data_IF_964726715812
#
_entry.id   IF_964726715812
#
_cell.length_a   1.000
_cell.length_b   1.000
_cell.length_c   1.000
_cell.angle_alpha   90.00
_cell.angle_beta   90.00
_cell.angle_gamma   90.00
#
_symmetry.space_group_name_H-M   'P 1'
#
loop_
_entity.id
_entity.type
_entity.pdbx_description
1 polymer ?
#
# COMPACT_ATOMS: atom_id res chain seq x y z
N UNK A 1 -9.37 -2.83 -5.78
CA UNK A 1 -8.84 -2.68 -7.03
C UNK A 1 -10.75 -2.02 -7.46
N UNK A 2 -12.00 -2.67 -7.51
CA UNK A 2 -12.94 -2.06 -7.46
C UNK A 2 -13.74 -1.30 -6.88
N UNK A 3 -13.59 -0.82 -5.87
CA UNK A 3 -13.48 0.28 -4.96
C UNK A 3 -12.69 1.30 -5.38
N UNK A 4 -11.84 1.07 -5.24
CA UNK A 4 -10.62 2.45 -5.99
C UNK A 4 -11.03 2.72 -7.42
N UNK A 5 -11.54 1.54 -8.15
CA UNK A 5 -11.55 2.02 -9.63
C UNK A 5 -13.09 2.97 -10.13
N UNK A 6 -13.93 2.93 -8.87
CA UNK A 6 -15.22 3.77 -8.90
C UNK A 6 -14.77 5.20 -8.41
N UNK A 7 -13.94 5.17 -7.51
CA UNK A 7 -13.16 6.58 -7.02
C UNK A 7 -11.92 7.04 -7.68
N UNK A 8 -11.51 6.58 -8.79
CA UNK A 8 -10.07 7.08 -9.69
C UNK A 8 -10.26 6.05 -10.61
N UNK A 9 -10.95 5.78 -11.48
CA UNK A 9 -10.92 5.27 -12.90
C UNK A 9 -9.18 5.56 -13.73
N UNK A 10 -8.96 6.94 -13.71
CA UNK A 10 -7.84 6.75 -14.03
C UNK A 10 -6.50 6.61 -13.91
N UNK A 11 -6.58 5.74 -12.44
CA UNK A 11 -5.32 5.89 -11.45
C UNK A 11 -5.21 3.93 -11.43
N UNK A 12 -6.13 3.56 -11.54
CA UNK A 12 -6.73 2.28 -11.29
C UNK A 12 -7.25 0.84 -12.80
N UNK A 13 -7.01 -0.08 -13.16
CA UNK A 13 -7.12 -0.44 -13.93
C UNK A 13 -8.27 -1.35 -13.76
N UNK A 14 -9.24 -1.15 -15.19
CA UNK A 14 -10.57 -1.64 -15.21
C UNK A 14 -10.69 -2.98 -14.67
N UNK A 15 -11.56 -3.11 -13.92
CA UNK A 15 -11.90 -4.49 -13.54
C UNK A 15 -13.13 -5.07 -14.49
N UNK A 16 -12.99 -6.18 -15.55
CA UNK A 16 -14.12 -6.10 -16.34
C UNK A 16 -14.77 -7.34 -15.68
N UNK A 17 -14.69 -8.14 -14.91
CA UNK A 17 -15.06 -9.87 -14.18
C UNK A 17 -14.52 -9.85 -12.86
N UNK A 18 -15.47 -10.38 -11.88
CA UNK A 18 -15.12 -10.68 -11.04
C UNK A 18 -15.32 -12.00 -10.29
N UNK A 19 -15.12 -12.78 -10.17
CA UNK A 19 -15.48 -14.04 -9.87
C UNK A 19 -14.85 -14.95 -8.50
N UNK A 20 -15.78 -14.66 -6.83
CA UNK A 20 -15.24 -15.37 -6.07
C UNK A 20 -15.00 -17.10 -5.75
N UNK A 21 -16.02 -16.71 -6.66
CA UNK A 21 -15.95 -19.06 -6.29
C UNK A 21 -14.94 -19.46 -7.32
N UNK A 22 -14.18 -19.01 -8.12
CA UNK A 22 -12.94 -19.79 -9.33
C UNK A 22 -11.94 -18.66 -8.65
N UNK A 23 -11.79 -17.66 -7.37
CA UNK A 23 -10.85 -16.96 -7.45
C UNK A 23 -10.07 -16.05 -8.56
N UNK A 24 -11.02 -15.45 -9.68
CA UNK A 24 -10.41 -14.92 -10.68
C UNK A 24 -10.88 -13.36 -10.85
N UNK A 25 -10.33 -12.47 -11.23
CA UNK A 25 -10.02 -11.52 -12.04
C UNK A 25 -9.83 -10.62 -13.03
N UNK A 26 -10.32 -10.50 -13.95
CA UNK A 26 -10.51 -10.11 -15.73
C UNK A 26 -10.48 -8.56 -15.81
N UNK A 27 -8.94 -8.02 -15.78
CA UNK A 27 -9.04 -6.54 -15.56
C UNK A 27 -8.14 -6.08 -16.74
N UNK A 28 -8.23 -4.95 -17.05
CA UNK A 28 -7.31 -4.20 -18.07
C UNK A 28 -5.92 -4.44 -17.89
N UNK A 29 -5.78 -4.90 -19.29
CA UNK A 29 -3.89 -4.75 -19.45
C UNK A 29 -3.24 -3.70 -20.01
N UNK A 30 -2.53 -3.42 -19.17
CA UNK A 30 -1.47 -2.37 -19.06
C UNK A 30 -0.60 -2.60 -20.03
N UNK A 31 -1.25 -2.38 -21.59
CA UNK A 31 0.41 -2.82 -22.79
C UNK A 31 1.05 -2.02 -22.49
N UNK A 32 2.39 -2.41 -23.30
CA UNK A 32 3.64 -1.30 -23.29
C UNK A 32 2.88 0.09 -23.83
N UNK A 33 3.14 1.40 -23.53
CA UNK A 33 4.77 1.18 -22.92
C UNK A 33 4.52 1.57 -20.93
N UNK A 34 3.90 1.11 -20.61
CA UNK A 34 3.10 1.00 -19.22
C UNK A 34 4.77 0.15 -18.52
N UNK A 35 5.16 0.21 -17.58
CA UNK A 35 6.30 -0.18 -16.90
C UNK A 35 6.27 0.00 -15.65
N UNK A 36 6.48 -1.22 -14.79
CA UNK A 36 6.75 -0.53 -13.49
C UNK A 36 7.51 0.70 -13.34
N UNK A 37 6.91 1.12 -12.32
CA UNK A 37 8.13 2.28 -11.92
C UNK A 37 9.31 2.58 -11.44
N UNK A 38 9.58 1.47 -10.47
CA UNK A 38 10.75 0.59 -9.76
C UNK A 38 12.15 0.90 -10.76
N UNK A 39 11.35 -0.02 -11.43
CA UNK A 39 12.50 -0.15 -12.99
C UNK A 39 13.02 1.11 -13.59
N UNK A 40 11.86 1.78 -13.99
CA UNK A 40 12.96 3.05 -14.55
C UNK A 40 13.25 4.50 -13.65
N UNK A 41 12.88 4.02 -12.45
CA UNK A 41 13.66 5.21 -11.16
C UNK A 41 14.83 4.76 -10.79
N UNK A 42 15.04 3.44 -11.39
CA UNK A 42 16.59 2.81 -11.00
C UNK A 42 17.33 3.48 -12.36
N UNK A 43 16.74 3.70 -13.16
CA UNK A 43 17.50 3.91 -14.29
C UNK A 43 17.49 5.50 -14.85
N UNK A 44 16.77 6.11 -13.72
CA UNK A 44 17.16 7.21 -13.35
C UNK A 44 15.97 8.12 -13.74
N UNK A 45 15.50 7.70 -14.91
CA UNK A 45 14.02 8.10 -15.62
C UNK A 45 12.96 9.35 -14.49
N UNK A 46 12.92 10.56 -14.70
CA UNK A 46 11.73 11.41 -14.35
C UNK A 46 10.54 11.14 -14.65
N UNK A 47 9.81 11.54 -13.92
CA UNK A 47 8.11 11.41 -14.13
C UNK A 47 7.59 12.65 -13.56
N UNK A 48 7.48 13.80 -14.38
CA UNK A 48 7.18 14.97 -13.85
C UNK A 48 5.82 15.17 -13.38
N UNK A 49 4.60 14.45 -13.54
CA UNK A 49 3.58 14.64 -12.98
C UNK A 49 3.26 13.59 -12.24
N UNK A 50 4.12 12.50 -12.13
CA UNK A 50 4.05 11.57 -11.06
C UNK A 50 3.29 11.45 -9.52
N UNK A 51 3.80 13.03 -8.69
CA UNK A 51 3.38 13.56 -7.81
C UNK A 51 1.84 14.03 -7.71
N UNK A 52 2.05 14.97 -8.79
CA UNK A 52 0.27 15.04 -8.85
C UNK A 52 -0.73 13.88 -8.85
N UNK A 53 -0.53 13.05 -9.83
CA UNK A 53 -1.32 11.64 -10.38
C UNK A 53 -1.38 11.03 -8.67
N UNK A 54 -0.33 10.85 -8.27
CA UNK A 54 -0.35 9.75 -7.00
C UNK A 54 -1.10 10.69 -5.86
N UNK A 55 -0.49 12.32 -5.69
CA UNK A 55 -1.69 13.02 -4.73
C UNK A 55 -3.11 12.64 -5.12
N UNK A 56 -3.73 13.06 -6.28
CA UNK A 56 -4.85 12.78 -7.03
C UNK A 56 -5.63 10.95 -6.09
N UNK A 57 -4.64 10.05 -6.46
CA UNK A 57 -5.15 8.90 -6.44
C UNK A 57 -5.80 8.61 -4.70
N UNK A 58 -4.59 9.19 -3.88
CA UNK A 58 -4.76 9.46 -2.32
C UNK A 58 -5.58 10.20 -1.31
N UNK A 59 -5.39 11.18 -2.43
CA UNK A 59 -6.57 12.51 -2.05
C UNK A 59 -8.28 11.75 -2.35
N UNK A 60 -7.81 11.45 -3.27
CA UNK A 60 -9.72 10.38 -3.81
C UNK A 60 -9.95 9.12 -2.87
N UNK A 61 -9.01 8.34 -3.12
CA UNK A 61 -9.66 7.31 -2.02
C UNK A 61 -8.78 7.43 -0.36
N UNK A 62 -8.45 8.00 -0.09
CA UNK A 62 -8.32 8.11 1.29
C UNK A 62 -9.85 8.89 2.22
N UNK A 63 -10.23 10.07 1.47
CA UNK A 63 -10.86 11.41 1.33
C UNK A 63 -12.56 10.83 1.22
N UNK A 64 -12.92 10.14 -0.02
CA UNK A 64 -14.16 9.41 -0.01
C UNK A 64 -14.09 7.82 0.77
N UNK A 65 -13.79 7.14 0.96
CA UNK A 65 -13.72 6.29 2.31
C UNK A 65 -13.79 6.90 3.84
N UNK A 66 -13.40 7.31 4.30
CA UNK A 66 -13.38 8.13 5.22
C UNK A 66 -14.60 8.86 6.21
N UNK A 67 -14.79 9.15 7.07
CA UNK A 67 -16.05 9.97 7.99
C UNK A 67 -15.76 11.21 7.22
N UNK A 68 -14.88 11.80 6.58
CA UNK A 68 -14.81 13.18 5.97
C UNK A 68 -16.10 13.45 4.57
N UNK A 69 -16.42 12.00 4.60
CA UNK A 69 -17.04 11.78 3.43
C UNK A 69 -18.48 10.89 3.69
N UNK A 70 -17.53 10.07 4.12
CA UNK A 70 -19.11 9.27 4.74
C UNK A 70 -20.09 9.38 5.72
N UNK A 71 -21.31 9.00 5.69
CA UNK A 71 -22.60 8.88 6.86
C UNK A 71 -21.45 7.96 7.94
N UNK A 72 -21.86 7.48 8.97
CA UNK A 72 -21.56 6.50 10.25
C UNK A 72 -21.81 5.40 9.59
N UNK A 73 -23.32 5.31 9.29
CA UNK A 73 -23.30 3.78 8.91
C UNK A 73 -22.38 3.10 7.65
N UNK A 74 -22.55 3.73 6.37
CA UNK A 74 -21.82 3.42 5.59
C UNK A 74 -20.47 2.96 5.84
N UNK A 75 -19.82 4.37 6.74
CA UNK A 75 -18.90 3.83 6.64
C UNK A 75 -18.14 2.31 7.98
N UNK A 76 -19.33 2.31 8.75
CA UNK A 76 -19.10 0.90 9.44
C UNK A 76 -19.26 -0.21 8.68
N UNK A 77 -19.97 -0.31 7.74
CA UNK A 77 -20.31 -1.45 6.36
C UNK A 77 -19.49 -1.47 6.08
N UNK A 78 -18.54 -0.77 5.60
CA UNK A 78 -17.45 -0.76 4.69
C UNK A 78 -16.01 -0.97 5.56
N UNK A 79 -16.06 -1.00 6.58
CA UNK A 79 -14.91 -1.51 7.38
C UNK A 79 -15.21 -2.71 7.81
N UNK A 80 -16.47 -3.24 7.70
CA UNK A 80 -16.82 -4.67 8.41
C UNK A 80 -16.66 -5.33 7.12
N UNK A 81 -16.74 -4.74 5.55
CA UNK A 81 -16.50 -5.70 4.78
C UNK A 81 -14.96 -6.26 4.40
N UNK A 82 -14.31 -5.18 4.78
CA UNK A 82 -12.76 -5.27 4.48
C UNK A 82 -11.73 -5.75 6.05
N UNK A 83 -12.83 -6.14 6.52
CA UNK A 83 -11.95 -6.65 7.90
C UNK A 83 -11.59 -8.57 7.71
N UNK A 84 -12.01 -8.62 6.86
CA UNK A 84 -11.68 -10.35 6.61
C UNK A 84 -9.90 -10.54 6.34
N UNK A 85 -9.44 -9.22 5.71
CA UNK A 85 -8.23 -9.48 4.76
C UNK A 85 -6.97 -9.70 5.98
N UNK A 86 -7.33 -10.52 7.04
CA UNK A 86 -6.52 -10.63 8.12
C UNK A 86 -4.84 -11.47 7.85
N UNK A 87 -4.90 -11.79 6.68
CA UNK A 87 -3.96 -12.88 6.74
C UNK A 87 -2.65 -11.71 5.96
N UNK A 88 -3.33 -10.92 5.13
CA UNK A 88 -2.46 -9.87 4.51
C UNK A 88 -1.90 -8.77 5.19
N UNK A 89 -2.56 -8.30 5.95
CA UNK A 89 -2.68 -7.56 7.27
C UNK A 89 -1.88 -7.70 7.97
N UNK A 90 -1.38 -9.15 8.92
CA UNK A 90 -0.91 -9.80 9.37
C UNK A 90 0.67 -10.07 8.85
N UNK A 91 0.51 -10.22 7.38
CA UNK A 91 1.98 -10.53 7.04
C UNK A 91 2.76 -8.61 7.12
N UNK A 92 2.00 -7.86 6.51
CA UNK A 92 2.03 -6.09 6.61
C UNK A 92 2.57 -6.39 8.09
N UNK A 93 2.48 -6.23 8.71
CA UNK A 93 2.17 -5.97 10.73
C UNK A 93 3.64 -6.78 11.05
N UNK A 94 3.46 -8.01 10.19
CA UNK A 94 4.87 -8.81 10.48
C UNK A 94 6.09 -8.07 9.85
N UNK A 95 6.33 -7.97 8.74
CA UNK A 95 7.49 -7.66 7.85
C UNK A 95 7.65 -6.23 8.19
N UNK A 96 7.05 -5.45 8.20
CA UNK A 96 6.95 -3.51 8.20
C UNK A 96 7.49 -3.18 9.71
N UNK A 97 6.56 -3.88 11.22
CA UNK A 97 7.06 -3.08 12.33
C UNK A 97 8.20 -4.18 13.41
N UNK A 98 8.16 -5.26 13.42
CA UNK A 98 9.12 -5.92 14.05
C UNK A 98 10.23 -6.55 13.47
N UNK A 99 10.33 -7.04 11.94
CA UNK A 99 11.44 -8.15 11.74
C UNK A 99 12.39 -6.96 11.67
N UNK A 100 12.44 -5.70 10.81
CA UNK A 100 13.09 -4.47 10.42
C UNK A 100 14.11 -4.30 11.50
N UNK A 101 13.63 -4.55 12.91
CA UNK A 101 14.13 -3.35 13.98
C UNK A 101 14.57 -4.75 14.43
N UNK A 102 14.32 -5.95 14.88
CA UNK A 102 14.95 -7.23 15.54
C UNK A 102 15.61 -8.20 15.04
N UNK A 103 16.19 -9.25 15.73
CA UNK A 103 16.55 -10.45 14.51
C UNK A 103 15.51 -11.41 13.85
N UNK A 104 15.36 -11.17 12.92
CA UNK A 104 14.98 -12.19 11.71
C UNK A 104 15.03 -12.89 10.69
N UNK A 105 14.75 -13.93 10.34
CA UNK A 105 15.87 -15.02 9.78
C UNK A 105 15.70 -14.11 7.86
N UNK A 106 14.64 -13.23 7.67
CA UNK A 106 14.55 -12.97 6.29
C UNK A 106 14.85 -11.78 6.34
N UNK A 107 15.69 -11.00 7.77
CA UNK A 107 16.32 -9.96 7.05
C UNK A 107 17.48 -9.78 6.16
N UNK A 108 17.64 -9.01 5.28
CA UNK A 108 18.99 -8.55 4.56
C UNK A 108 19.68 -7.20 4.69
N UNK A 109 20.55 -7.14 4.83
CA UNK A 109 21.20 -5.81 5.04
C UNK A 109 22.83 -6.04 3.98
N UNK A 110 23.34 -5.45 3.85
CA UNK A 110 24.75 -5.29 3.42
C UNK A 110 26.07 -5.08 4.12
N UNK A 111 26.59 -6.23 4.44
CA UNK A 111 27.35 -6.58 5.43
C UNK A 111 28.95 -6.88 4.77
N UNK A 112 29.86 -6.14 5.17
CA UNK A 112 30.05 -5.64 6.47
C UNK A 112 29.60 -4.39 6.79
N UNK A 113 29.22 -3.64 5.48
CA UNK A 113 29.58 -2.03 5.67
C UNK A 113 28.22 -1.81 6.53
N UNK A 114 27.29 -2.22 6.90
CA UNK A 114 26.19 -1.67 7.33
C UNK A 114 25.71 -2.70 9.01
N UNK A 115 26.84 -3.17 9.05
CA UNK A 115 27.05 -4.12 10.63
C UNK A 115 27.16 -3.50 11.87
N UNK A 116 27.51 -2.23 12.04
CA UNK A 116 27.46 -1.29 12.79
C UNK A 116 26.19 -0.21 13.10
N UNK A 117 25.67 -0.13 12.04
CA UNK A 117 24.71 1.26 11.68
C UNK A 117 22.99 -0.24 12.11
N UNK A 118 22.93 -1.42 11.40
CA UNK A 118 21.87 -2.20 11.97
C UNK A 118 22.25 -2.22 13.41
N UNK A 119 23.08 -2.79 14.16
CA UNK A 119 23.45 -2.88 15.39
C UNK A 119 22.82 -1.83 16.09
N UNK A 120 23.29 -0.65 16.17
CA UNK A 120 22.50 0.37 16.82
C UNK A 120 21.20 0.52 16.41
N UNK A 121 20.83 0.35 15.45
CA UNK A 121 19.09 0.74 15.01
C UNK A 121 18.77 -0.60 15.81
N UNK A 122 19.01 -1.48 16.14
CA UNK A 122 18.74 -2.61 17.02
C UNK A 122 18.60 -2.58 18.38
N UNK A 123 19.26 -2.11 18.76
CA UNK A 123 19.84 -1.34 20.34
C UNK A 123 18.76 -0.22 20.54
N UNK A 124 18.31 0.26 19.87
CA UNK A 124 17.37 1.71 19.80
C UNK A 124 16.18 1.57 20.51
N UNK A 125 16.34 1.93 21.89
CA UNK A 125 14.63 1.56 22.84
C UNK A 125 14.04 2.56 21.94
N UNK A 126 14.38 4.05 22.14
CA UNK A 126 13.26 4.95 21.89
C UNK A 126 13.15 4.93 19.61
N UNK A 127 13.34 4.50 19.50
CA UNK A 127 12.91 3.41 17.86
C UNK A 127 12.44 2.44 18.04
N UNK A 128 12.24 1.34 19.12
CA UNK A 128 11.32 0.64 18.80
C UNK A 128 10.17 0.89 19.37
N UNK A 129 10.18 1.91 20.69
CA UNK A 129 8.99 2.41 20.97
C UNK A 129 7.97 2.86 20.27
N UNK A 130 8.56 4.15 19.66
CA UNK A 130 7.73 4.54 18.65
C UNK A 130 7.44 3.92 17.24
N UNK A 131 8.49 2.74 16.62
CA UNK A 131 7.59 1.61 15.90
C UNK A 131 6.78 0.53 16.49
N UNK A 132 6.49 0.39 17.95
CA UNK A 132 5.41 -0.63 18.57
C UNK A 132 4.06 0.87 18.44
N UNK A 133 4.46 2.09 18.87
CA UNK A 133 3.72 2.96 18.35
C UNK A 133 2.49 3.05 17.24
N UNK A 134 3.20 2.70 16.08
CA UNK A 134 3.24 2.75 14.89
C UNK A 134 2.33 1.68 14.12
N UNK A 135 3.10 0.47 15.34
CA UNK A 135 2.34 -0.88 14.97
C UNK A 135 0.75 -0.73 15.53
N UNK A 136 0.73 0.00 16.69
CA UNK A 136 -0.46 -0.37 17.34
C UNK A 136 -1.69 0.58 16.36
N UNK A 137 -1.61 1.80 15.74
CA UNK A 137 -2.05 2.81 14.74
C UNK A 137 -2.39 2.01 13.49
N UNK A 138 -1.37 1.16 13.21
CA UNK A 138 -1.60 0.30 12.13
C UNK A 138 -2.97 -0.53 11.83
N UNK A 139 -2.66 -1.36 13.58
CA UNK A 139 -3.85 -2.58 13.67
C UNK A 139 -4.76 -1.79 14.22
N UNK A 140 -5.14 -0.48 14.57
CA UNK A 140 -6.21 -0.13 15.85
C UNK A 140 -7.20 1.37 15.18
N UNK A 141 -6.25 1.67 14.12
CA UNK A 141 -7.13 3.04 13.56
C UNK A 141 -7.82 2.60 12.17
N UNK A 142 -8.80 2.45 11.86
CA UNK A 142 -9.23 2.39 10.85
C UNK A 142 -10.08 3.78 10.43
N UNK A 143 -9.38 4.46 9.45
CA UNK A 143 -9.69 5.98 9.24
C UNK A 143 -9.99 5.74 7.80
N UNK A 144 -9.49 4.89 6.92
CA UNK A 144 -9.76 5.15 5.60
C UNK A 144 -9.26 3.39 4.63
N UNK A 145 -10.07 3.26 3.51
CA UNK A 145 -9.71 2.52 2.83
C UNK A 145 -8.40 2.74 2.29
N UNK A 146 -7.22 1.87 2.46
CA UNK A 146 -6.02 2.02 2.15
C UNK A 146 -5.31 0.83 1.60
N UNK A 147 -4.27 1.27 0.63
CA UNK A 147 -3.96 -0.28 -0.20
C UNK A 147 -3.20 -1.00 0.52
N UNK A 148 -2.55 -0.53 1.21
CA UNK A 148 -1.70 -1.68 2.15
C UNK A 148 -0.44 -1.79 2.06
N UNK A 149 -0.33 -1.66 0.64
CA UNK A 149 1.35 -1.68 0.10
C UNK A 149 1.39 -0.98 -0.82
N UNK A 150 1.58 0.49 -0.77
CA UNK A 150 1.72 1.25 -1.73
C UNK A 150 3.64 1.22 -1.94
N UNK A 151 3.70 0.87 -2.76
CA UNK A 151 5.10 1.25 -3.16
C UNK A 151 5.78 1.60 -5.12
N UNK A 152 7.01 1.30 -5.14
CA UNK A 152 6.96 1.84 -6.51
C UNK A 152 7.02 0.70 -7.39
N UNK A 153 7.01 -0.77 -6.78
CA UNK A 153 6.53 -1.80 -7.21
C UNK A 153 5.03 -2.21 -7.71
N UNK A 154 4.06 -1.26 -6.85
CA UNK A 154 2.79 -1.44 -7.23
C UNK A 154 2.51 -0.26 -7.85
N UNK A 155 3.29 0.56 -8.83
CA UNK A 155 2.59 1.77 -9.83
C UNK A 155 3.37 1.19 -11.03
N UNK A 156 2.31 1.39 -11.81
CA UNK A 156 2.78 1.31 -13.57
C UNK A 156 2.64 2.20 -14.53
N UNK A 157 3.44 2.83 -15.37
CA UNK A 157 3.79 4.22 -15.72
C UNK A 157 3.90 4.26 -17.03
N UNK A 158 3.42 5.22 -17.49
CA UNK A 158 4.11 6.22 -18.91
C UNK A 158 4.16 7.73 -18.41
N UNK A 159 4.53 8.31 -19.69
CA UNK A 159 5.29 9.47 -19.30
C UNK A 159 3.82 10.63 -19.13
N UNK A 160 2.25 10.03 -19.19
CA UNK A 160 1.52 10.69 -18.89
C UNK A 160 0.37 10.00 -17.66
N UNK A 161 0.53 9.00 -17.60
CA UNK A 161 -0.39 8.22 -16.57
C UNK A 161 0.36 7.40 -15.71
N UNK A 162 -0.25 7.35 -14.28
CA UNK A 162 0.38 6.30 -13.37
C UNK A 162 -0.85 5.25 -12.87
N UNK A 163 -0.61 4.32 -13.44
CA UNK A 163 -1.71 3.09 -12.53
C UNK A 163 -1.53 2.23 -11.17
N UNK A 164 -2.09 2.36 -10.32
CA UNK A 164 -1.63 1.84 -8.93
C UNK A 164 -2.03 0.82 -9.32
N UNK A 165 -1.48 -0.77 -9.05
CA UNK A 165 -1.72 -2.09 -9.10
C UNK A 165 -1.33 -2.53 -7.96
N UNK A 166 -1.91 -3.97 -7.77
CA UNK A 166 -1.79 -4.76 -6.85
C UNK A 166 -2.13 -4.72 -5.31
N UNK A 167 -3.60 -4.32 -4.95
CA UNK A 167 -4.05 -3.86 -4.33
C UNK A 167 -4.34 -5.45 -3.03
N UNK A 168 -3.97 -6.05 -2.70
CA UNK A 168 -4.28 -7.34 -2.11
C UNK A 168 -4.14 -7.29 -0.76
N UNK A 169 -2.93 -6.21 -0.75
CA UNK A 169 -2.79 -5.92 1.02
C UNK A 169 -3.99 -4.46 2.01
N UNK A 170 -5.33 -4.38 0.95
CA UNK A 170 -6.00 -3.01 1.28
C UNK A 170 -6.67 -3.55 2.58
N UNK A 171 -7.06 -2.81 3.16
CA UNK A 171 -7.89 -2.89 4.38
C UNK A 171 -8.39 -1.30 4.88
N UNK A 172 -9.16 -0.87 5.62
CA UNK A 172 -9.23 0.26 6.45
C UNK A 172 -8.49 0.38 7.51
N UNK A 173 -7.75 1.20 7.15
CA UNK A 173 -6.07 1.45 8.25
C UNK A 173 -5.96 3.19 8.47
N UNK A 174 -4.84 3.25 9.10
CA UNK A 174 -5.07 4.94 9.55
C UNK A 174 -4.06 5.52 7.97
N UNK A 175 -4.90 7.01 7.77
CA UNK A 175 -4.48 8.00 7.06
C UNK A 175 -3.31 8.69 7.61
#
# INVERSE_FOLDING_TARGET
>A
LLKEGELCPEHVPKVFKYDATLAVIVMQYLAPPHIILRKVLVQGVRYPRLADQMSSFLAQTLFHTSLLALDTTTYRANVAEYAGNNEMCRLTEQVIFPEPYGEAANNRHTSPQLDADVAALRGDVAAKRAIAQLKDKFCEHAQALIHGDLHTGSMMVTQDTCFVIDPEFCFYGPM
#
